data_IF_550529736940
#
_entry.id   IF_550529736940
#
_cell.length_a   1.000
_cell.length_b   1.000
_cell.length_c   1.000
_cell.angle_alpha   90.00
_cell.angle_beta   90.00
_cell.angle_gamma   90.00
#
_symmetry.space_group_name_H-M   'P 1'
#
loop_
_entity.id
_entity.type
_entity.pdbx_description
1 polymer ?
#
# COMPACT_ATOMS: atom_id res chain seq x y z
N UNK A 1 11.12 -27.65 10.06
CA UNK A 1 10.78 -27.04 11.14
C UNK A 1 9.98 -25.80 11.23
N UNK A 2 8.97 -25.84 12.66
CA UNK A 2 8.06 -24.55 12.71
C UNK A 2 8.51 -23.26 12.94
N UNK A 3 8.30 -22.27 12.13
CA UNK A 3 8.54 -20.96 12.01
C UNK A 3 8.01 -20.43 13.31
N UNK A 4 9.18 -19.80 13.53
CA UNK A 4 9.39 -18.82 14.45
C UNK A 4 8.74 -17.57 14.89
N UNK A 5 7.71 -17.08 15.78
CA UNK A 5 7.21 -15.76 15.75
C UNK A 5 8.54 -14.67 15.64
N UNK A 6 7.99 -13.85 14.81
CA UNK A 6 9.09 -12.48 14.34
C UNK A 6 9.39 -11.76 15.72
N UNK A 7 10.31 -11.34 15.41
CA UNK A 7 11.06 -10.83 16.41
C UNK A 7 10.82 -8.98 16.37
N UNK A 8 10.05 -8.54 15.92
CA UNK A 8 9.49 -7.42 15.99
C UNK A 8 9.26 -6.58 16.62
N UNK A 9 10.35 -5.25 16.90
CA UNK A 9 9.36 -3.83 18.04
C UNK A 9 8.46 -3.93 17.82
N UNK A 10 7.37 -3.52 18.89
CA UNK A 10 6.30 -2.71 18.74
C UNK A 10 6.07 -1.48 19.33
N UNK A 11 6.05 -0.24 18.11
CA UNK A 11 6.28 -0.25 16.97
C UNK A 11 7.49 -0.85 16.59
N UNK A 12 7.04 -0.82 15.16
CA UNK A 12 8.45 -1.03 14.13
C UNK A 12 8.82 0.36 13.73
N UNK A 13 10.11 0.07 14.06
CA UNK A 13 11.09 1.75 13.70
C UNK A 13 11.08 2.03 12.69
N UNK A 14 10.06 3.63 12.55
CA UNK A 14 10.65 4.35 11.27
C UNK A 14 11.48 4.33 10.14
N UNK A 15 11.34 3.95 9.28
CA UNK A 15 12.05 3.51 7.47
C UNK A 15 11.47 4.34 6.39
N UNK A 16 12.72 4.93 5.91
CA UNK A 16 12.62 4.98 4.78
C UNK A 16 12.44 4.33 3.60
N UNK A 17 11.91 3.89 2.15
CA UNK A 17 12.23 2.82 1.10
C UNK A 17 12.75 3.50 -0.29
N UNK A 18 13.65 4.26 -0.10
CA UNK A 18 13.86 4.84 -1.47
C UNK A 18 13.76 3.94 -2.74
N UNK A 19 13.09 4.31 -3.93
CA UNK A 19 12.68 4.26 -5.33
C UNK A 19 13.28 5.22 -6.38
N UNK A 20 13.16 4.28 -7.60
CA UNK A 20 13.26 5.63 -8.46
C UNK A 20 12.70 6.58 -9.11
N UNK A 21 10.76 5.92 -8.60
CA UNK A 21 10.40 6.80 -9.73
C UNK A 21 9.10 7.57 -8.05
N UNK A 22 9.40 7.07 -6.73
CA UNK A 22 8.64 7.15 -6.19
C UNK A 22 9.82 6.94 -4.41
N UNK A 23 9.21 7.58 -3.60
CA UNK A 23 10.07 6.81 -2.10
C UNK A 23 9.01 6.83 -1.39
N UNK A 24 8.87 5.86 -0.37
CA UNK A 24 7.98 5.38 1.09
C UNK A 24 8.46 6.05 2.53
N UNK A 25 8.25 7.13 2.76
CA UNK A 25 8.72 7.40 3.77
C UNK A 25 7.78 7.31 4.95
N UNK A 26 8.39 7.32 6.47
CA UNK A 26 7.27 7.38 7.47
C UNK A 26 6.33 8.26 7.32
N UNK A 27 4.81 8.03 7.80
CA UNK A 27 4.00 8.96 7.35
C UNK A 27 4.34 9.58 9.14
N UNK A 28 4.09 10.97 9.17
CA UNK A 28 4.51 11.61 10.68
C UNK A 28 3.28 13.25 10.60
N UNK A 29 3.24 13.69 10.98
CA UNK A 29 2.39 14.94 11.14
C UNK A 29 2.92 15.88 10.31
N UNK A 30 4.44 16.27 9.69
CA UNK A 30 4.66 16.47 8.91
C UNK A 30 4.45 16.98 7.82
N UNK A 31 3.42 15.69 7.14
CA UNK A 31 2.85 15.70 5.67
C UNK A 31 1.56 15.78 6.03
N UNK A 32 0.66 16.16 7.06
CA UNK A 32 -0.52 16.54 7.10
C UNK A 32 -1.09 17.62 6.39
N UNK A 33 -0.34 18.58 6.45
CA UNK A 33 -0.74 19.82 5.41
C UNK A 33 -1.13 19.43 3.72
N UNK A 34 0.09 18.32 3.51
CA UNK A 34 0.08 17.73 1.59
C UNK A 34 -1.25 16.90 1.53
N UNK A 35 -1.46 16.00 2.62
CA UNK A 35 -2.29 14.78 3.11
C UNK A 35 -3.70 15.50 2.73
N UNK A 36 -4.27 16.81 3.20
CA UNK A 36 -4.89 16.99 3.39
C UNK A 36 -6.05 17.24 2.54
N UNK A 37 -5.08 17.80 1.22
CA UNK A 37 -5.73 18.14 0.21
C UNK A 37 -6.19 17.37 -0.77
N UNK A 38 -5.90 15.74 -0.28
CA UNK A 38 -6.96 15.05 -0.90
C UNK A 38 -8.31 14.48 -0.70
N UNK A 39 -8.84 15.56 0.32
CA UNK A 39 -9.84 14.50 0.98
C UNK A 39 -10.98 14.52 0.55
N UNK A 40 -11.09 15.91 -0.28
CA UNK A 40 -12.39 16.09 -1.06
C UNK A 40 -12.28 14.93 -2.62
N UNK A 41 -11.12 14.64 -2.90
CA UNK A 41 -11.02 13.59 -4.18
C UNK A 41 -11.86 12.43 -4.06
N UNK A 42 -13.39 12.35 -4.51
CA UNK A 42 -13.83 10.62 -4.77
C UNK A 42 -13.71 9.60 -5.12
N UNK A 43 -12.65 9.88 -6.18
CA UNK A 43 -12.25 8.74 -7.03
C UNK A 43 -11.37 7.67 -5.84
N UNK A 44 -10.46 8.37 -4.75
CA UNK A 44 -9.70 8.23 -3.87
C UNK A 44 -11.09 6.83 -3.36
N UNK A 45 -11.40 7.80 -2.55
CA UNK A 45 -12.13 7.39 -1.48
C UNK A 45 -13.51 5.88 -1.84
N UNK A 46 -13.75 6.30 -3.56
CA UNK A 46 -14.91 5.28 -3.70
C UNK A 46 -14.97 3.87 -3.67
N UNK A 47 -13.78 2.98 -3.14
CA UNK A 47 -13.61 1.84 -2.90
C UNK A 47 -13.07 1.32 -1.52
N UNK A 48 -12.48 2.93 -0.75
CA UNK A 48 -11.76 2.52 0.74
C UNK A 48 -12.89 2.40 1.67
N UNK A 49 -12.76 2.02 2.52
CA UNK A 49 -13.57 1.52 3.73
C UNK A 49 -13.79 3.41 4.47
N UNK A 50 -12.57 4.14 4.47
CA UNK A 50 -12.67 5.07 5.41
C UNK A 50 -12.96 6.43 4.16
N UNK A 51 -14.00 7.21 3.72
CA UNK A 51 -14.19 8.24 3.00
C UNK A 51 -14.00 9.68 3.75
N UNK A 52 -12.87 10.55 3.72
CA UNK A 52 -12.51 11.47 4.24
C UNK A 52 -12.97 12.50 3.53
N UNK A 53 -14.35 13.26 3.51
CA UNK A 53 -14.69 14.33 2.62
C UNK A 53 -14.93 15.27 3.34
N UNK A 54 -13.45 15.85 4.24
CA UNK A 54 -13.46 17.03 4.81
C UNK A 54 -12.51 17.26 4.73
N UNK A 55 -11.72 18.42 5.03
CA UNK A 55 -10.13 17.83 5.81
C UNK A 55 -10.11 17.82 7.30
N UNK A 56 -11.42 18.27 8.01
CA UNK A 56 -11.21 17.42 9.11
C UNK A 56 -11.66 15.99 9.55
N UNK A 57 -12.14 15.31 8.58
CA UNK A 57 -12.32 13.86 8.32
C UNK A 57 -10.97 13.61 8.05
N UNK A 58 -10.16 13.87 6.94
CA UNK A 58 -8.40 13.80 6.65
C UNK A 58 -7.67 13.41 8.30
N UNK A 59 -7.62 14.23 8.55
CA UNK A 59 -6.85 14.68 9.64
C UNK A 59 -7.24 13.59 11.03
N UNK A 60 -8.47 13.32 11.12
CA UNK A 60 -9.25 12.32 11.87
C UNK A 60 -8.55 11.18 11.65
N UNK A 61 -8.58 10.69 9.75
CA UNK A 61 -8.17 9.25 9.24
C UNK A 61 -6.60 9.37 9.62
N UNK A 62 -5.35 10.66 9.27
CA UNK A 62 -4.77 10.20 9.44
C UNK A 62 -3.84 10.17 10.73
N UNK A 63 -4.46 10.63 12.03
CA UNK A 63 -4.20 10.28 13.26
C UNK A 63 -4.49 9.11 13.73
N UNK A 64 -5.51 8.64 12.75
CA UNK A 64 -5.68 7.24 13.21
C UNK A 64 -4.78 6.52 12.99
N UNK A 65 -4.04 6.71 11.42
CA UNK A 65 -2.83 5.59 11.22
C UNK A 65 -1.47 6.07 12.19
N UNK A 66 -1.26 7.34 12.91
CA UNK A 66 -0.59 7.46 13.53
C UNK A 66 -0.89 6.62 15.27
N UNK A 67 -2.15 6.48 15.14
CA UNK A 67 -2.52 5.82 16.75
C UNK A 67 -2.30 4.44 16.52
N UNK A 68 -2.61 3.82 15.22
CA UNK A 68 -2.78 2.24 15.19
C UNK A 68 -0.88 1.87 14.84
N UNK A 69 0.00 3.01 14.38
CA UNK A 69 1.37 2.81 14.38
C UNK A 69 1.90 2.54 15.77
N UNK A 70 1.50 3.90 16.53
CA UNK A 70 1.93 3.60 17.61
C UNK A 70 1.83 2.78 18.54
N UNK A 71 0.30 1.73 18.41
CA UNK A 71 0.13 0.59 18.63
C UNK A 71 0.54 -0.83 18.50
N UNK A 72 1.27 -0.34 17.52
CA UNK A 72 2.34 -1.25 17.04
C UNK A 72 1.55 -2.57 15.90
N UNK A 73 0.37 -1.87 15.64
CA UNK A 73 -0.75 -2.54 14.48
C UNK A 73 -0.48 -2.62 13.03
N UNK A 74 0.61 -1.31 12.30
CA UNK A 74 0.41 -0.94 11.47
C UNK A 74 1.97 0.16 11.43
N UNK A 75 2.58 -0.04 9.86
CA UNK A 75 3.44 0.84 9.43
C UNK A 75 2.89 1.55 8.22
N UNK A 76 2.63 2.61 8.42
CA UNK A 76 2.24 3.73 7.62
C UNK A 76 3.38 4.56 6.37
N UNK A 77 3.27 5.09 5.49
CA UNK A 77 4.08 5.57 4.72
C UNK A 77 3.62 6.24 3.97
N UNK A 78 3.75 7.39 3.53
CA UNK A 78 3.74 8.77 2.08
C UNK A 78 4.56 7.76 1.05
N UNK A 79 3.70 7.87 -0.23
CA UNK A 79 4.38 7.88 -1.16
C UNK A 79 4.57 9.07 -1.92
N UNK A 80 5.78 9.03 -1.99
CA UNK A 80 6.48 10.68 -2.34
C UNK A 80 7.12 10.44 -3.74
N UNK A 81 6.56 11.35 -4.96
CA UNK A 81 6.86 11.43 -6.40
C UNK A 81 8.38 11.77 -6.51
N UNK A 82 9.42 11.18 -6.75
CA UNK A 82 10.52 11.78 -6.88
C UNK A 82 10.62 12.68 -8.02
N UNK A 83 10.05 13.00 -8.69
CA UNK A 83 10.19 13.75 -10.36
C UNK A 83 9.63 15.79 -9.50
N UNK A 84 8.74 15.40 -8.53
CA UNK A 84 7.59 16.46 -8.32
C UNK A 84 7.99 16.79 -6.61
N UNK A 85 8.72 15.92 -5.90
CA UNK A 85 8.78 16.04 -4.34
C UNK A 85 7.42 16.13 -3.85
N UNK A 86 6.06 16.04 -4.66
CA UNK A 86 4.78 15.66 -3.86
C UNK A 86 4.58 14.39 -3.37
N UNK A 87 3.56 14.53 -2.35
CA UNK A 87 3.22 12.85 -2.08
C UNK A 87 1.71 12.86 -2.97
N UNK A 88 1.63 11.88 -3.43
CA UNK A 88 0.85 11.31 -4.35
C UNK A 88 0.19 9.90 -4.00
N UNK A 89 0.24 9.66 -2.42
CA UNK A 89 -0.56 8.68 -2.08
C UNK A 89 -0.39 8.16 -0.30
N UNK A 90 -0.63 7.32 0.19
CA UNK A 90 -0.28 6.24 1.29
C UNK A 90 -0.37 5.26 1.16
N UNK A 91 0.73 4.41 1.60
CA UNK A 91 0.63 2.99 1.47
C UNK A 91 1.29 2.20 2.82
N UNK A 92 0.70 1.24 3.42
CA UNK A 92 0.91 0.53 4.54
C UNK A 92 0.71 -0.38 4.81
N UNK A 93 1.61 -1.17 5.86
CA UNK A 93 1.20 -2.34 6.48
C UNK A 93 0.03 -2.38 7.20
N UNK A 94 -1.16 -3.04 7.74
CA UNK A 94 -1.86 -3.09 8.72
C UNK A 94 -1.84 -4.06 9.46
N UNK A 95 -3.17 -4.36 10.54
CA UNK A 95 -2.87 -5.99 11.17
C UNK A 95 -1.80 -6.89 11.15
N UNK A 96 -0.72 -6.20 11.33
CA UNK A 96 0.35 -7.03 11.57
C UNK A 96 0.66 -7.68 13.00
N UNK A 97 0.90 -9.22 12.25
CA UNK A 97 0.98 -10.37 13.08
C UNK A 97 2.37 -10.60 12.90
N UNK A 98 2.80 -10.83 14.36
CA UNK A 98 4.76 -11.45 14.76
C UNK A 98 4.17 -12.70 15.20
N UNK A 99 3.30 -13.57 15.67
CA UNK A 99 2.76 -14.52 16.25
C UNK A 99 2.60 -15.63 14.38
N UNK A 100 2.16 -15.06 13.58
CA UNK A 100 1.91 -15.45 12.27
C UNK A 100 2.57 -15.12 11.52
N UNK A 101 3.89 -13.88 11.36
CA UNK A 101 4.26 -12.97 10.27
C UNK A 101 3.85 -13.37 9.22
N UNK A 102 2.76 -12.18 9.47
CA UNK A 102 1.54 -11.89 8.26
C UNK A 102 1.66 -10.43 8.18
N UNK A 103 1.45 -9.59 7.18
CA UNK A 103 0.77 -8.34 6.93
C UNK A 103 -0.31 -8.22 6.46
N UNK A 104 -1.67 -7.36 6.19
CA UNK A 104 -2.29 -6.62 5.10
C UNK A 104 -1.65 -5.51 4.74
N UNK A 105 -1.82 -5.35 3.30
CA UNK A 105 -1.60 -3.75 2.87
C UNK A 105 -2.78 -3.18 2.55
N UNK A 106 -2.59 -1.99 2.78
CA UNK A 106 -3.56 -1.23 2.24
C UNK A 106 -3.17 -0.09 1.27
N UNK A 107 -3.51 0.73 0.58
CA UNK A 107 -2.92 1.56 -0.19
C UNK A 107 -4.11 2.81 -0.95
N UNK A 108 -3.72 3.75 -1.50
CA UNK A 108 -4.66 5.01 -1.79
C UNK A 108 -3.49 5.60 -2.94
N UNK A 109 -3.71 5.81 -4.22
CA UNK A 109 -2.70 7.06 -5.02
C UNK A 109 -3.76 7.52 -5.51
N UNK A 110 -3.16 8.72 -5.61
CA UNK A 110 -3.92 9.67 -6.84
C UNK A 110 -3.98 9.26 -7.81
N UNK A 111 -5.47 9.79 -8.54
CA UNK A 111 -5.52 9.59 -10.00
C UNK A 111 -4.65 9.89 -11.23
N UNK A 112 -3.96 10.80 -10.98
CA UNK A 112 -3.26 10.83 -11.71
C UNK A 112 -1.73 10.45 -11.97
N UNK A 113 -1.31 9.45 -10.80
CA UNK A 113 -0.22 8.83 -10.84
C UNK A 113 -0.34 7.09 -11.27
N UNK A 114 -1.89 6.95 -11.34
CA UNK A 114 -2.65 5.69 -12.00
C UNK A 114 -2.13 5.47 -13.21
N UNK A 115 -1.44 4.27 -13.64
CA UNK A 115 -0.44 3.72 -14.99
C UNK A 115 1.08 4.01 -14.81
N UNK A 116 1.21 5.26 -14.38
CA UNK A 116 2.56 6.02 -14.61
C UNK A 116 3.62 5.02 -13.91
N UNK A 117 3.48 3.84 -13.05
CA UNK A 117 4.33 3.04 -12.40
C UNK A 117 5.11 3.81 -10.74
N UNK A 118 4.52 4.28 -10.20
CA UNK A 118 4.00 4.74 -8.60
C UNK A 118 3.61 3.87 -7.90
N UNK A 119 2.77 3.39 -8.12
CA UNK A 119 2.04 2.21 -7.67
C UNK A 119 2.51 0.87 -7.47
N UNK A 120 3.20 0.80 -8.72
CA UNK A 120 4.05 -0.92 -9.24
C UNK A 120 5.06 -1.03 -8.34
N UNK A 121 6.38 0.66 -8.50
CA UNK A 121 7.21 0.32 -7.39
C UNK A 121 7.20 0.69 -5.93
N UNK A 122 5.85 1.57 -5.44
CA UNK A 122 5.69 1.57 -4.08
C UNK A 122 5.19 0.23 -3.53
N UNK A 123 4.65 -1.23 -4.29
CA UNK A 123 4.43 -2.56 -3.59
C UNK A 123 5.88 -2.99 -4.17
N UNK A 124 6.56 -2.82 -4.68
CA UNK A 124 8.07 -3.57 -4.76
C UNK A 124 8.36 -3.25 -3.26
N UNK A 125 8.54 -2.02 -3.34
CA UNK A 125 9.40 -1.36 -2.18
C UNK A 125 8.77 -2.06 -0.98
N UNK A 126 7.83 -1.80 -0.74
CA UNK A 126 6.91 -2.57 0.47
C UNK A 126 6.94 -3.95 0.40
N UNK A 127 6.55 -4.49 -0.50
CA UNK A 127 6.53 -6.19 -0.64
C UNK A 127 8.29 -6.52 0.29
N UNK A 128 9.36 -5.99 -0.87
CA UNK A 128 10.45 -6.11 -0.15
C UNK A 128 10.80 -6.22 0.79
N UNK A 129 10.42 -4.96 1.28
CA UNK A 129 10.65 -4.48 3.02
C UNK A 129 9.83 -5.65 3.64
N UNK A 130 8.73 -6.17 3.65
CA UNK A 130 7.86 -7.30 4.14
C UNK A 130 8.35 -8.39 4.24
N UNK A 131 9.06 -8.91 3.21
CA UNK A 131 9.34 -10.58 2.86
C UNK A 131 11.02 -10.49 3.05
N UNK A 132 11.97 -9.35 2.69
CA UNK A 132 13.09 -9.70 3.01
C UNK A 132 13.33 -9.21 4.35
N UNK A 133 12.86 -8.03 4.89
CA UNK A 133 13.71 -7.41 5.81
C UNK A 133 12.54 -8.06 7.31
N UNK A 134 11.40 -7.68 7.06
CA UNK A 134 11.24 -8.17 8.09
C UNK A 134 10.56 -9.78 8.16
N UNK A 135 10.75 -10.57 7.19
CA UNK A 135 10.47 -11.92 6.91
C UNK A 135 8.97 -12.59 6.99
N UNK A 136 8.39 -11.56 7.00
CA UNK A 136 6.67 -12.04 6.56
C UNK A 136 6.67 -13.47 5.73
N UNK A 137 5.98 -13.90 6.22
CA UNK A 137 5.71 -15.84 5.56
C UNK A 137 4.41 -15.46 4.32
N UNK A 138 3.47 -14.22 4.67
CA UNK A 138 2.33 -13.76 4.34
C UNK A 138 2.32 -12.71 4.18
N UNK A 139 1.51 -11.58 2.85
CA UNK A 139 1.15 -10.73 2.65
C UNK A 139 0.16 -10.47 1.99
N UNK A 140 -1.05 -10.17 2.39
CA UNK A 140 -2.68 -9.79 2.31
C UNK A 140 -2.44 -8.80 1.61
N UNK A 141 -3.44 -8.60 1.03
CA UNK A 141 -4.62 -7.77 0.08
C UNK A 141 -6.03 -7.89 0.15
N UNK A 142 -6.94 -6.85 0.37
CA UNK A 142 -8.42 -7.28 0.65
C UNK A 142 -8.87 -5.65 -0.23
N UNK A 143 -9.51 -6.13 -1.38
CA UNK A 143 -9.84 -5.41 -2.87
C UNK A 143 -11.58 -5.38 -2.31
N UNK A 144 -11.94 -4.60 -2.66
CA UNK A 144 -13.44 -4.12 -2.55
C UNK A 144 -14.06 -4.78 -4.58
N UNK A 145 -14.83 -6.12 -3.84
CA UNK A 145 -15.18 -6.68 -5.72
C UNK A 145 -15.34 -5.78 -6.84
N UNK A 146 -15.91 -4.50 -6.40
CA UNK A 146 -16.22 -3.83 -7.52
C UNK A 146 -15.14 -3.01 -8.25
N UNK A 147 -13.95 -3.25 -7.35
CA UNK A 147 -12.72 -2.51 -7.74
C UNK A 147 -11.97 -3.44 -8.77
N UNK A 148 -12.43 -3.69 -10.04
CA UNK A 148 -12.23 -4.15 -10.79
C UNK A 148 -10.26 -3.92 -11.40
N UNK A 149 -10.02 -2.88 -11.00
CA UNK A 149 -8.91 -2.25 -11.53
C UNK A 149 -7.55 -2.56 -10.39
N UNK A 150 -8.37 -2.70 -9.34
CA UNK A 150 -6.96 -2.82 -8.12
C UNK A 150 -6.88 -4.52 -8.17
N UNK A 151 -8.31 -5.47 -8.31
CA UNK A 151 -8.05 -6.74 -8.30
C UNK A 151 -7.42 -7.28 -9.64
N UNK A 152 -7.54 -6.28 -10.90
CA UNK A 152 -6.46 -6.56 -11.93
C UNK A 152 -4.88 -6.47 -11.90
N UNK A 153 -5.16 -5.71 -11.32
CA UNK A 153 -3.33 -4.74 -10.27
C UNK A 153 -2.78 -6.14 -9.82
N UNK A 154 -3.38 -6.37 -8.96
CA UNK A 154 -2.88 -8.03 -8.13
C UNK A 154 -2.77 -8.95 -8.72
N UNK A 155 -3.52 -8.98 -9.68
CA UNK A 155 -3.34 -10.51 -10.13
C UNK A 155 -2.18 -10.71 -11.47
N UNK A 156 -2.18 -9.16 -11.81
CA UNK A 156 -1.00 -9.04 -12.83
C UNK A 156 0.41 -9.24 -11.98
N UNK A 157 0.31 -8.86 -11.02
CA UNK A 157 1.70 -8.88 -10.36
C UNK A 157 2.41 -10.08 -9.88
N UNK A 158 1.13 -11.44 -9.84
CA UNK A 158 1.35 -12.66 -9.29
C UNK A 158 0.36 -12.89 -8.15
N UNK A 159 -0.02 -12.10 -7.39
CA UNK A 159 -0.75 -12.17 -6.08
C UNK A 159 -1.90 -13.32 -6.31
N UNK A 160 -2.14 -14.31 -5.65
CA UNK A 160 -3.37 -15.37 -5.54
C UNK A 160 -4.46 -14.78 -5.17
N UNK A 161 -5.83 -15.14 -6.26
CA UNK A 161 -6.92 -15.00 -5.86
C UNK A 161 -7.49 -16.02 -4.50
N UNK A 162 -7.75 -15.90 -3.52
CA UNK A 162 -8.68 -16.86 -2.53
C UNK A 162 -9.64 -16.81 -2.59
N UNK A 163 -10.36 -15.70 -3.30
CA UNK A 163 -12.14 -16.17 -3.06
C UNK A 163 -12.36 -14.63 -2.68
N UNK A 164 -13.68 -14.64 -2.27
CA UNK A 164 -14.70 -13.33 -2.07
C UNK A 164 -14.82 -13.71 -0.56
N UNK A 165 -15.11 -12.81 0.33
CA UNK A 165 -15.51 -12.70 1.29
C UNK A 165 -17.08 -11.84 1.09
N UNK A 166 -18.27 -12.84 1.35
CA UNK A 166 -19.51 -11.55 1.28
C UNK A 166 -19.68 -11.03 2.46
N UNK A 167 -20.17 -9.72 2.33
CA UNK A 167 -21.20 -8.53 3.21
C UNK A 167 -19.88 -9.09 4.10
N UNK A 168 -18.38 -8.74 4.37
CA UNK A 168 -17.79 -8.74 4.82
C UNK A 168 -17.28 -7.34 6.05
N UNK A 169 -17.85 -6.10 4.95
CA UNK A 169 -17.13 -4.85 5.70
C UNK A 169 -18.67 -3.95 5.45
N UNK A 170 -19.24 -3.40 6.59
CA UNK A 170 -20.50 -2.21 6.08
C UNK A 170 -19.32 -1.20 6.35
N UNK A 171 -19.35 -0.02 4.82
CA UNK A 171 -19.12 0.88 4.83
C UNK A 171 -19.95 2.24 5.53
N UNK A 172 -18.91 3.34 5.75
CA UNK A 172 -19.72 4.38 6.52
C UNK A 172 -21.05 4.58 5.71
N UNK A 173 -21.70 5.20 4.47
CA UNK A 173 -22.61 5.07 3.55
C UNK A 173 -23.94 3.58 4.06
N UNK A 174 -23.20 2.76 4.73
CA UNK A 174 -24.45 1.24 5.13
C UNK A 174 -24.21 0.52 4.05
N UNK A 175 -22.89 0.32 3.25
CA UNK A 175 -23.12 -0.68 2.09
C UNK A 175 -22.46 -1.46 2.60
N UNK A 176 -22.96 -3.34 2.51
CA UNK A 176 -22.27 -4.11 2.54
C UNK A 176 -21.25 -4.47 1.57
N UNK A 177 -20.07 -4.25 1.65
CA UNK A 177 -19.23 -4.45 1.34
C UNK A 177 -18.65 -5.97 0.92
N UNK A 178 -18.25 -6.67 -0.38
CA UNK A 178 -18.22 -7.82 -0.60
C UNK A 178 -16.53 -7.42 -0.51
N UNK A 179 -15.66 -8.46 -0.31
CA UNK A 179 -14.44 -8.00 -0.14
C UNK A 179 -13.10 -9.65 -0.90
N UNK A 180 -12.32 -9.03 -2.11
CA UNK A 180 -11.51 -10.02 -2.64
C UNK A 180 -10.29 -10.51 -2.14
N UNK A 181 -9.87 -11.17 -0.87
CA UNK A 181 -9.02 -11.66 -0.72
C UNK A 181 -7.80 -12.37 -1.77
N UNK A 182 -6.50 -11.14 -1.99
CA UNK A 182 -4.89 -11.55 -2.26
C UNK A 182 -4.44 -12.05 -1.33
N UNK A 183 -3.40 -12.95 -1.76
CA UNK A 183 -1.92 -13.28 -1.00
C UNK A 183 -0.94 -13.10 -1.60
N UNK A 184 0.23 -13.11 -1.29
CA UNK A 184 1.61 -13.38 -1.76
C UNK A 184 2.40 -13.95 -0.45
N UNK A 185 2.92 -15.73 -0.98
CA UNK A 185 3.63 -15.93 0.29
C UNK A 185 4.83 -15.63 -0.06
N UNK A 186 6.24 -16.10 0.67
CA UNK A 186 7.36 -15.81 1.45
C UNK A 186 7.74 -16.51 0.05
N UNK A 187 7.42 -17.72 -0.38
CA UNK A 187 7.90 -18.89 -1.41
C UNK A 187 7.41 -18.45 -2.90
N UNK A 188 6.53 -17.37 -3.15
CA UNK A 188 6.17 -17.09 -4.43
C UNK A 188 7.07 -15.44 -4.65
N UNK A 189 7.33 -15.41 -3.59
CA UNK A 189 7.82 -13.71 -3.69
C UNK A 189 8.97 -13.43 -4.86
N UNK A 190 9.86 -14.19 -4.89
CA UNK A 190 10.44 -14.19 -5.70
C UNK A 190 10.34 -14.17 -7.53
N UNK A 191 9.15 -14.70 -7.59
CA UNK A 191 8.60 -14.79 -8.93
C UNK A 191 7.82 -13.29 -8.95
N UNK A 192 7.51 -13.17 -7.72
CA UNK A 192 6.46 -11.72 -7.96
C UNK A 192 6.88 -10.50 -7.98
N UNK A 193 8.44 -10.89 -7.59
CA UNK A 193 8.87 -9.42 -7.37
C UNK A 193 9.86 -9.04 -9.07
N UNK A 194 10.15 -10.50 -9.37
CA UNK A 194 10.28 -10.53 -10.58
C UNK A 194 9.23 -9.55 -11.34
N UNK A 195 8.20 -9.86 -11.68
CA UNK A 195 7.05 -9.64 -12.58
C UNK A 195 7.13 -8.23 -12.52
N UNK A 196 7.28 -7.70 -11.11
CA UNK A 196 7.30 -6.23 -10.49
C UNK A 196 8.40 -5.41 -10.88
N UNK A 197 9.36 -5.82 -10.87
CA UNK A 197 10.71 -5.57 -11.86
C UNK A 197 10.68 -5.05 -13.08
N UNK A 198 10.10 -6.18 -13.64
CA UNK A 198 9.97 -5.85 -15.17
C UNK A 198 9.25 -5.04 -15.72
N UNK A 199 7.70 -5.05 -14.96
CA UNK A 199 6.79 -3.80 -15.22
C UNK A 199 7.37 -2.90 -14.50
N UNK A 200 8.16 -2.44 -13.83
CA UNK A 200 8.78 -1.27 -13.76
C UNK A 200 9.26 -1.01 -14.34
N UNK A 201 10.74 -1.57 -15.34
CA UNK A 201 11.51 -1.14 -16.24
C UNK A 201 10.62 -0.83 -17.25
N UNK A 202 9.70 -1.13 -17.92
CA UNK A 202 8.59 -0.87 -18.99
C UNK A 202 8.04 0.49 -18.64
N UNK A 203 7.55 0.68 -17.35
CA UNK A 203 6.52 1.76 -17.17
C UNK A 203 7.56 3.14 -17.12
N UNK A 204 9.11 2.60 -16.54
CA UNK A 204 10.21 3.64 -16.68
C UNK A 204 10.71 4.59 -18.04
N UNK A 205 10.59 3.29 -18.74
CA UNK A 205 10.69 3.45 -20.39
C UNK A 205 9.62 4.33 -21.21
N UNK A 206 8.62 4.77 -20.47
CA UNK A 206 7.50 5.13 -21.34
C UNK A 206 7.29 6.56 -20.29
N UNK A 207 7.20 6.56 -19.05
CA UNK A 207 6.99 7.74 -18.15
C UNK A 207 7.97 7.80 -17.03
N UNK A 208 9.46 7.55 -17.30
CA UNK A 208 11.02 8.12 -16.40
C UNK A 208 10.97 9.12 -16.90
N UNK A 209 11.92 9.86 -15.77
CA UNK A 209 12.62 11.07 -16.33
C UNK A 209 13.09 10.81 -17.57
N UNK A 210 13.14 11.71 -18.73
CA UNK A 210 13.54 11.71 -20.08
C UNK A 210 15.37 12.00 -19.50
N UNK A 211 16.10 11.25 -19.71
CA UNK A 211 17.44 11.42 -19.96
C UNK A 211 17.51 12.90 -21.37
N UNK A 212 17.42 13.93 -20.84
CA UNK A 212 18.10 14.96 -21.45
C UNK A 212 19.43 15.04 -22.64
N UNK A 213 19.95 14.03 -22.07
CA UNK A 213 21.46 13.96 -22.96
C UNK A 213 21.62 12.92 -24.15
N UNK A 214 20.82 13.23 -25.43
CA UNK A 214 20.95 12.80 -26.60
C UNK A 214 21.14 13.91 -27.84
#
# INVERSE_FOLDING_TARGET
>A
MPAKPADWPAPLPPVSLPGKLVSLEHLCEAHFAELLTFAENTEIWRYLTSRPKTPDLMRAYLEGLLRDYAGGAALPFVVRRQSSDEIVGITRFKSLSREHRKALVGSWYAPSTWGSGCNTEGKLLLLKYGFESLGCLRIEFQVDSRNRRSAAALAKMGAVDEGTLRSYIVTGDGYRRDSIIFSVLDSEWPEVRRKLELRLEEQLKLFGPHDEHR
#
